data_IF_215724707292
#
_entry.id   IF_215724707292
#
_cell.length_a   1.000
_cell.length_b   1.000
_cell.length_c   1.000
_cell.angle_alpha   90.00
_cell.angle_beta   90.00
_cell.angle_gamma   90.00
#
_symmetry.space_group_name_H-M   'P 1'
#
loop_
_entity.id
_entity.type
_entity.pdbx_description
1 polymer ?
#
# COMPACT_ATOMS: atom_id res chain seq x y z
N UNK A 1 -3.69 24.84 9.50
CA UNK A 1 -4.32 23.96 8.33
C UNK A 1 -3.89 22.82 7.64
N UNK A 2 -4.17 21.85 7.83
CA UNK A 2 -3.58 20.34 7.36
C UNK A 2 -4.12 20.69 6.06
N UNK A 3 -3.21 20.21 4.74
CA UNK A 3 -3.21 20.21 3.78
C UNK A 3 -2.78 18.48 3.13
N UNK A 4 -4.17 18.12 2.81
CA UNK A 4 -4.24 16.72 2.31
C UNK A 4 -3.47 16.88 0.52
N UNK A 5 -2.70 16.05 0.03
CA UNK A 5 -2.84 15.76 -1.38
C UNK A 5 -2.87 14.61 -1.63
N UNK A 6 -3.39 13.87 -2.99
CA UNK A 6 -3.48 12.50 -2.93
C UNK A 6 -2.91 12.29 -3.93
N UNK A 7 -1.91 11.44 -3.70
CA UNK A 7 -1.14 10.53 -4.88
C UNK A 7 -1.31 9.60 -5.26
N UNK A 8 -1.66 8.90 -6.50
CA UNK A 8 -2.41 8.16 -7.44
C UNK A 8 -0.70 7.39 -7.48
N UNK A 9 -1.25 6.17 -6.56
CA UNK A 9 0.05 4.90 -7.07
C UNK A 9 -0.42 3.95 -7.79
N UNK A 10 0.22 4.42 -9.29
CA UNK A 10 0.45 3.41 -10.72
C UNK A 10 0.76 2.27 -10.34
N UNK A 11 1.15 1.97 -9.37
CA UNK A 11 2.48 1.34 -9.10
C UNK A 11 2.38 -0.12 -7.93
N UNK A 12 3.15 -0.89 -8.09
CA UNK A 12 3.16 -2.35 -7.41
C UNK A 12 3.28 -1.81 -5.75
N UNK A 13 2.54 -2.47 -4.94
CA UNK A 13 2.71 -2.62 -3.78
C UNK A 13 3.79 -2.85 -3.02
N UNK A 14 5.09 -3.55 -3.50
CA UNK A 14 5.97 -2.82 -2.55
C UNK A 14 6.80 -1.47 -3.27
N UNK A 15 5.88 -0.69 -3.84
CA UNK A 15 6.55 0.47 -3.95
C UNK A 15 5.60 1.51 -3.27
N UNK A 16 4.31 1.22 -3.32
CA UNK A 16 3.77 1.82 -2.48
C UNK A 16 3.79 1.87 -0.74
N UNK A 17 4.53 0.55 -0.26
CA UNK A 17 4.41 0.70 1.10
C UNK A 17 5.67 1.15 1.06
N UNK A 18 7.22 0.90 0.23
CA UNK A 18 8.34 1.97 0.34
C UNK A 18 7.96 3.68 0.63
N UNK A 19 6.63 4.12 -0.28
CA UNK A 19 6.67 5.40 -0.45
C UNK A 19 6.32 5.82 0.75
N UNK A 20 5.21 4.96 1.35
CA UNK A 20 4.66 5.46 2.89
C UNK A 20 5.40 4.86 3.80
N UNK A 21 6.28 4.54 4.10
CA UNK A 21 7.00 4.32 5.09
C UNK A 21 8.52 4.30 4.94
N UNK A 22 8.80 5.95 3.45
CA UNK A 22 10.03 6.42 3.59
C UNK A 22 9.92 8.01 4.72
N UNK A 23 11.18 7.80 5.43
CA UNK A 23 11.33 8.41 6.82
C UNK A 23 11.25 10.14 6.02
N UNK A 24 11.68 10.24 4.78
CA UNK A 24 11.14 11.85 4.07
C UNK A 24 10.04 12.30 3.97
N UNK A 25 9.21 11.48 3.64
CA UNK A 25 7.62 11.54 3.73
C UNK A 25 7.01 11.45 4.72
N UNK A 26 7.22 10.98 5.87
CA UNK A 26 6.02 10.72 7.17
C UNK A 26 6.93 11.28 8.34
N UNK A 27 7.61 12.13 8.48
CA UNK A 27 8.34 12.67 9.80
C UNK A 27 8.49 11.60 10.32
N UNK A 28 9.88 10.99 9.75
CA UNK A 28 10.64 9.73 10.27
C UNK A 28 9.48 8.52 11.01
N UNK A 29 9.07 8.38 9.84
CA UNK A 29 7.75 7.16 10.34
C UNK A 29 6.69 7.50 11.72
N UNK A 30 6.32 8.50 11.91
CA UNK A 30 5.90 8.66 13.68
C UNK A 30 3.88 9.10 13.15
N UNK A 31 4.04 9.14 11.82
CA UNK A 31 2.39 9.00 11.40
C UNK A 31 1.95 7.56 10.42
N UNK A 32 3.13 6.75 10.55
CA UNK A 32 2.70 5.66 9.48
C UNK A 32 2.24 4.36 11.04
N UNK A 33 1.24 4.09 10.81
CA UNK A 33 0.64 3.04 11.79
C UNK A 33 0.58 1.61 10.72
N UNK A 34 0.46 0.58 11.21
CA UNK A 34 -0.29 -0.28 10.60
C UNK A 34 -0.96 -1.16 11.79
N UNK A 35 -2.45 -1.70 11.08
CA UNK A 35 -3.03 -2.26 11.74
C UNK A 35 -3.69 -3.87 11.07
N UNK A 36 -3.18 -4.69 11.48
CA UNK A 36 -3.36 -6.25 10.71
C UNK A 36 -2.60 -6.94 9.54
N UNK A 37 -1.45 -5.52 9.31
CA UNK A 37 -0.88 -5.79 8.10
C UNK A 37 0.55 -4.93 8.18
N UNK A 38 2.42 -5.73 8.42
CA UNK A 38 3.49 -5.06 8.59
C UNK A 38 3.85 -5.08 7.31
N UNK A 39 4.42 -3.88 6.74
CA UNK A 39 4.92 -2.97 5.76
C UNK A 39 6.29 -4.60 5.14
N UNK A 40 6.53 -5.11 5.79
CA UNK A 40 7.81 -6.63 5.53
C UNK A 40 6.37 -7.61 4.34
N UNK A 41 5.00 -7.55 4.88
CA UNK A 41 4.01 -8.99 4.69
C UNK A 41 3.27 -8.68 4.05
N UNK A 42 3.10 -7.09 3.75
CA UNK A 42 1.96 -6.55 3.13
C UNK A 42 1.97 -7.04 1.61
N UNK A 43 3.10 -7.17 0.81
CA UNK A 43 2.80 -8.14 -0.19
C UNK A 43 2.01 -9.34 -0.42
N UNK A 44 2.93 -10.53 0.50
CA UNK A 44 1.96 -11.72 1.01
C UNK A 44 0.86 -11.54 1.25
N UNK A 45 0.48 -10.85 1.75
CA UNK A 45 -1.24 -10.60 2.20
C UNK A 45 -2.47 -9.86 1.26
N UNK A 46 -1.46 -9.31 0.26
CA UNK A 46 -1.89 -8.65 -0.96
C UNK A 46 -2.38 -9.90 -1.92
N UNK A 47 -1.04 -10.82 -2.64
CA UNK A 47 -1.15 -11.64 -3.37
C UNK A 47 -1.98 -12.89 -2.89
N UNK A 48 -1.91 -13.00 -1.12
CA UNK A 48 -3.53 -13.90 -0.91
C UNK A 48 -4.64 -13.45 -0.83
N UNK A 49 -4.51 -12.27 -0.85
CA UNK A 49 -6.55 -11.68 -1.18
C UNK A 49 -6.47 -12.08 -2.53
N UNK A 50 -5.03 -11.47 -3.68
CA UNK A 50 -5.97 -11.32 -4.79
C UNK A 50 -6.10 -12.86 -4.95
N UNK A 51 -5.34 -13.87 -4.91
CA UNK A 51 -5.81 -15.66 -4.73
C UNK A 51 -7.00 -15.61 -5.41
N UNK A 52 -7.71 -14.80 -4.07
CA UNK A 52 -9.18 -15.35 -3.59
C UNK A 52 -10.12 -14.65 -4.18
N UNK A 53 -9.38 -13.66 -5.18
CA UNK A 53 -10.89 -12.78 -6.01
C UNK A 53 -10.85 -13.68 -7.33
N UNK A 54 -12.11 -13.39 -8.27
CA UNK A 54 -12.01 -13.82 -9.40
C UNK A 54 -12.11 -13.57 -10.37
N UNK A 55 -11.59 -14.26 -11.86
CA UNK A 55 -10.92 -13.83 -12.57
C UNK A 55 -11.56 -12.65 -13.09
N UNK A 56 -12.28 -12.46 -13.07
CA UNK A 56 -13.74 -11.41 -13.56
C UNK A 56 -13.45 -10.15 -12.91
N UNK A 57 -13.04 -10.04 -11.63
CA UNK A 57 -12.64 -8.76 -10.73
C UNK A 57 -12.12 -7.58 -11.24
N UNK A 58 -12.18 -6.55 -11.59
CA UNK A 58 -11.77 -5.74 -11.57
C UNK A 58 -10.22 -5.38 -11.28
N UNK A 59 -10.03 -5.88 -9.80
CA UNK A 59 -9.07 -5.54 -8.79
C UNK A 59 -7.88 -6.34 -9.55
N UNK A 60 -8.03 -7.26 -9.92
CA UNK A 60 -7.16 -8.23 -10.90
C UNK A 60 -6.46 -7.65 -12.12
N UNK A 61 -7.07 -6.42 -12.86
CA UNK A 61 -6.38 -5.93 -13.96
C UNK A 61 -6.32 -4.36 -13.40
N UNK A 62 -5.95 -4.39 -12.35
CA UNK A 62 -5.35 -2.76 -11.78
C UNK A 62 -4.15 -2.73 -11.11
N UNK A 63 -3.83 -3.72 -11.17
CA UNK A 63 -2.07 -4.17 -10.65
C UNK A 63 -1.37 -4.46 -12.15
#
# INVERSE_FOLDING_TARGET
MAYTRIHAIKSTIAKAVAYICNPDKTEQQLLVDSFGCHPDTAKHDFDYALCRTKSSDKIRHII
#
